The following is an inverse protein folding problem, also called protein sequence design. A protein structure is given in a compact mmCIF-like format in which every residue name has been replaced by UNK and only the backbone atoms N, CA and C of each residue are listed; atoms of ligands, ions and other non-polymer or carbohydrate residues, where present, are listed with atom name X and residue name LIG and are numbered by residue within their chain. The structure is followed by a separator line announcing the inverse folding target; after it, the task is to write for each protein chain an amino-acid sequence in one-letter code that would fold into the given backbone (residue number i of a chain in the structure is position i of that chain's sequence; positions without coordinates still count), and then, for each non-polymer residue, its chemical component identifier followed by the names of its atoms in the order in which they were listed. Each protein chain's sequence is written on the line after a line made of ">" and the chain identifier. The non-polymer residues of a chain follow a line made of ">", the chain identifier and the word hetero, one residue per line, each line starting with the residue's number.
data_IF_858584549182
#
_entry.id   IF_858584549182
#
_cell.length_a   1.000
_cell.length_b   1.000
_cell.length_c   1.000
_cell.angle_alpha   90.00
_cell.angle_beta   90.00
_cell.angle_gamma   90.00
#
_symmetry.space_group_name_H-M   'P 1'
#
loop_
_entity.id
_entity.type
_entity.pdbx_description
1 polymer ?
#
# COMPACT_ATOMS: atom_id res chain seq x y z
N UNK A 1 -12.01 -3.23 19.60
CA UNK A 1 -11.23 -2.71 20.02
C UNK A 1 -10.49 -1.91 20.70
N UNK A 2 -9.55 -2.17 21.71
CA UNK A 2 -9.33 -1.35 22.78
C UNK A 2 -8.90 -0.24 22.53
N UNK A 3 -9.34 1.14 22.78
CA UNK A 3 -8.57 2.23 22.72
C UNK A 3 -7.77 2.40 23.55
N UNK A 4 -6.50 3.28 23.12
CA UNK A 4 -5.47 3.26 24.09
C UNK A 4 -4.93 4.93 24.08
N UNK A 5 -4.95 5.19 25.41
CA UNK A 5 -4.72 6.89 25.65
C UNK A 5 -2.79 6.80 25.13
N UNK A 6 -2.52 7.72 24.75
CA UNK A 6 -1.19 8.02 24.79
C UNK A 6 -0.65 9.83 24.49
N UNK A 7 0.10 10.26 25.32
CA UNK A 7 0.75 11.60 24.86
C UNK A 7 2.03 11.37 23.85
N UNK A 8 2.04 12.54 22.95
CA UNK A 8 3.23 12.76 22.24
C UNK A 8 3.34 14.18 21.87
N UNK A 9 4.65 14.71 21.65
CA UNK A 9 4.88 15.97 21.33
C UNK A 9 5.34 15.63 19.78
N UNK A 10 4.36 16.54 18.89
CA UNK A 10 4.38 16.79 17.43
C UNK A 10 4.81 18.51 17.30
N UNK A 11 5.78 18.55 16.36
CA UNK A 11 5.73 19.65 15.45
C UNK A 11 4.34 21.07 16.01
N UNK A 12 5.08 22.07 16.20
CA UNK A 12 3.47 23.13 16.33
C UNK A 12 3.01 23.46 15.23
N UNK A 13 3.75 23.30 13.58
CA UNK A 13 3.21 23.27 12.74
C UNK A 13 2.19 22.43 12.23
N UNK A 14 2.73 20.85 12.50
CA UNK A 14 1.80 19.77 12.16
C UNK A 14 0.46 19.82 13.28
N UNK A 15 0.87 20.05 13.86
CA UNK A 15 -0.61 20.54 14.68
C UNK A 15 -1.55 21.71 14.25
N UNK A 16 -0.80 22.78 14.10
CA UNK A 16 -2.14 23.72 13.60
C UNK A 16 -2.57 23.47 12.26
N UNK A 17 -1.64 22.72 11.35
CA UNK A 17 -2.16 22.46 10.19
C UNK A 17 -3.00 21.65 10.29
N UNK A 18 -3.31 20.15 11.32
CA UNK A 18 -4.02 19.25 11.46
C UNK A 18 -5.23 19.49 11.91
N UNK A 19 -5.25 21.00 12.90
CA UNK A 19 -6.41 21.72 13.77
C UNK A 19 -7.32 22.37 12.55
N UNK A 20 -6.53 22.98 11.61
CA UNK A 20 -6.87 23.47 10.14
C UNK A 20 -7.90 22.75 9.72
N UNK A 21 -7.36 21.72 8.85
CA UNK A 21 -7.98 20.66 8.44
C UNK A 21 -8.92 20.04 9.20
N UNK A 22 -8.58 19.31 10.06
CA UNK A 22 -9.67 18.63 10.66
C UNK A 22 -11.11 19.31 11.01
N UNK A 23 -10.99 21.29 11.09
CA UNK A 23 -12.39 21.90 11.03
C UNK A 23 -12.58 21.67 9.56
N UNK A 24 -11.73 22.22 9.02
CA UNK A 24 -12.34 22.03 7.02
C UNK A 24 -13.66 21.14 7.05
N UNK A 25 -12.62 19.24 7.48
CA UNK A 25 -13.46 18.19 6.90
C UNK A 25 -14.31 18.07 8.24
N UNK A 26 -14.82 18.66 9.42
CA UNK A 26 -15.28 18.78 10.39
C UNK A 26 -15.42 17.00 11.21
N UNK A 27 -13.89 17.00 11.35
CA UNK A 27 -13.67 15.68 11.56
C UNK A 27 -12.80 15.88 13.10
N UNK A 28 -12.64 14.95 13.72
CA UNK A 28 -11.52 15.33 15.22
C UNK A 28 -9.90 14.90 14.45
N UNK A 29 -9.31 16.37 15.08
CA UNK A 29 -7.64 16.04 15.09
C UNK A 29 -7.00 14.20 15.19
N UNK A 30 -7.72 13.38 16.59
CA UNK A 30 -8.14 12.03 16.41
C UNK A 30 -8.14 11.31 15.17
N UNK A 31 -9.16 11.72 14.79
CA UNK A 31 -9.34 10.91 13.19
C UNK A 31 -8.29 11.12 11.89
N UNK A 32 -7.98 12.72 11.92
CA UNK A 32 -6.81 12.73 11.24
C UNK A 32 -5.69 11.88 11.37
N UNK A 33 -5.18 11.47 12.39
CA UNK A 33 -3.96 11.16 13.08
C UNK A 33 -4.41 9.38 12.63
N UNK A 34 -5.72 9.24 12.83
CA UNK A 34 -5.69 7.47 12.72
C UNK A 34 -6.19 7.52 10.83
N UNK A 35 -6.01 8.30 10.68
CA UNK A 35 -6.65 8.38 8.77
C UNK A 35 -4.84 8.13 8.63
N UNK A 36 -4.29 9.24 8.95
CA UNK A 36 -2.58 9.28 8.32
C UNK A 36 -1.90 7.80 8.63
N UNK A 37 -1.76 7.39 10.12
CA UNK A 37 -1.04 6.39 10.44
C UNK A 37 -1.49 5.09 9.50
N UNK A 38 -2.85 5.01 9.34
CA UNK A 38 -3.46 4.02 8.51
C UNK A 38 -3.37 3.58 7.34
N UNK A 39 -2.94 5.18 6.50
CA UNK A 39 -2.33 5.26 4.96
C UNK A 39 -1.01 5.02 5.05
N UNK A 40 -0.24 5.54 6.23
CA UNK A 40 1.33 4.94 6.37
C UNK A 40 1.79 3.65 6.63
N UNK A 41 1.04 2.73 7.49
CA UNK A 41 0.73 1.84 7.48
C UNK A 41 0.70 0.66 6.27
N UNK A 42 -0.44 1.47 5.64
CA UNK A 42 -0.70 0.66 4.20
C UNK A 42 0.20 1.01 2.89
N UNK A 43 1.05 2.24 2.85
CA UNK A 43 2.47 2.91 2.32
C UNK A 43 3.39 1.61 2.38
N UNK A 44 3.96 1.11 4.06
CA UNK A 44 4.94 0.69 4.02
C UNK A 44 4.90 -0.66 3.61
N UNK A 45 3.42 -1.53 3.99
CA UNK A 45 3.16 -2.75 3.47
C UNK A 45 3.44 -2.81 1.51
N UNK A 46 3.04 -1.63 0.88
CA UNK A 46 3.23 -1.87 -0.33
C UNK A 46 4.70 -2.22 -0.51
N UNK A 47 5.07 -0.54 -0.11
CA UNK A 47 6.41 -0.90 -0.28
C UNK A 47 7.73 -2.72 -0.22
N UNK A 48 6.90 -2.90 0.79
CA UNK A 48 7.57 -4.12 1.08
C UNK A 48 7.18 -5.33 0.13
N UNK A 49 5.82 -5.15 -0.31
CA UNK A 49 5.73 -6.15 -1.42
C UNK A 49 6.21 -5.68 -2.49
N UNK A 50 6.56 -4.59 -2.82
CA UNK A 50 7.09 -4.15 -4.42
C UNK A 50 9.05 -4.77 -4.16
N UNK A 51 9.18 -4.31 -3.09
CA UNK A 51 10.77 -4.96 -3.00
C UNK A 51 10.86 -6.78 -3.00
N UNK A 52 9.48 -7.30 -2.24
CA UNK A 52 9.38 -9.15 -2.57
C UNK A 52 9.23 -9.19 -4.04
N UNK A 53 8.32 -8.61 -4.47
CA UNK A 53 8.07 -8.86 -6.31
C UNK A 53 9.08 -9.28 -6.72
N UNK A 54 9.64 -7.83 -6.69
CA UNK A 54 11.43 -7.59 -7.01
C UNK A 54 11.98 -8.59 -7.15
N UNK A 55 12.17 -9.20 -5.71
CA UNK A 55 13.25 -10.02 -5.34
C UNK A 55 12.61 -11.90 -6.21
N UNK A 56 11.39 -12.30 -5.86
CA UNK A 56 10.57 -12.96 -7.10
C UNK A 56 11.04 -13.05 -8.43
N UNK A 57 11.14 -11.95 -8.61
CA UNK A 57 11.37 -11.02 -9.90
C UNK A 57 12.52 -11.79 -11.02
N UNK A 58 13.95 -12.23 -9.88
CA UNK A 58 15.23 -12.35 -10.03
C UNK A 58 14.85 -13.96 -10.12
N UNK A 59 14.07 -14.80 -9.81
CA UNK A 59 14.30 -16.24 -9.29
C UNK A 59 13.70 -16.66 -10.56
N UNK A 60 15.05 -17.98 -10.89
CA UNK A 60 14.55 -18.44 -12.26
C UNK A 60 13.61 -19.04 -12.24
N UNK A 61 12.87 -20.16 -11.04
CA UNK A 61 11.95 -21.00 -11.54
C UNK A 61 10.60 -20.11 -11.61
N UNK A 62 10.54 -18.77 -11.32
CA UNK A 62 9.61 -17.72 -11.29
C UNK A 62 9.43 -17.33 -12.79
N UNK A 63 10.61 -16.89 -13.77
CA UNK A 63 10.61 -17.09 -14.88
C UNK A 63 10.25 -17.64 -15.49
N UNK A 64 10.94 -19.18 -15.58
CA UNK A 64 10.86 -20.45 -16.82
C UNK A 64 8.68 -20.55 -16.20
N UNK A 65 8.24 -20.40 -15.06
CA UNK A 65 6.71 -20.64 -15.26
C UNK A 65 6.12 -19.87 -15.84
N UNK A 66 6.87 -18.13 -15.56
CA UNK A 66 5.76 -17.45 -16.33
C UNK A 66 6.08 -17.39 -17.95
N UNK A 67 7.22 -17.63 -18.59
CA UNK A 67 7.60 -18.19 -19.38
C UNK A 67 7.10 -19.26 -20.22
N UNK A 68 6.72 -20.02 -19.56
CA UNK A 68 6.08 -21.24 -20.02
C UNK A 68 4.37 -21.09 -20.15
N UNK A 69 3.50 -20.20 -19.08
CA UNK A 69 2.56 -19.83 -18.96
C UNK A 69 1.85 -18.74 -19.98
N UNK A 70 3.18 -18.13 -20.73
CA UNK A 70 2.81 -17.30 -21.55
C UNK A 70 2.66 -18.05 -23.37
N UNK A 71 3.56 -18.97 -23.35
CA UNK A 71 3.56 -19.94 -24.13
C UNK A 71 1.79 -20.64 -24.53
N UNK A 72 1.95 -20.92 -23.07
CA UNK A 72 0.39 -21.57 -23.42
C UNK A 72 -0.85 -20.80 -23.69
N UNK A 73 -0.35 -19.59 -23.07
CA UNK A 73 -1.45 -18.49 -23.43
C UNK A 73 -1.53 -18.05 -24.65
N UNK A 74 -0.39 -18.05 -25.54
CA UNK A 74 -0.50 -17.36 -26.82
C UNK A 74 -0.84 -18.42 -27.60
N UNK A 75 -1.14 -20.20 -27.57
CA UNK A 75 -1.34 -21.29 -28.37
C UNK A 75 -2.96 -20.93 -27.92
N UNK A 76 -3.30 -20.34 -26.56
CA UNK A 76 -4.96 -20.70 -26.51
C UNK A 76 -5.05 -19.85 -27.82
N UNK A 77 -4.63 -18.12 -27.50
CA UNK A 77 -5.46 -17.07 -28.51
C UNK A 77 -5.29 -17.75 -30.22
N UNK A 78 -4.29 -18.18 -30.17
CA UNK A 78 -4.02 -18.72 -31.77
C UNK A 78 -5.11 -19.96 -32.14
N UNK A 79 -5.40 -20.63 -30.87
CA UNK A 79 -6.24 -21.37 -30.86
C UNK A 79 -7.40 -21.03 -32.00
N UNK A 80 -7.89 -19.94 -30.71
CA UNK A 80 -9.81 -19.19 -31.02
C UNK A 80 -9.78 -18.44 -32.34
N UNK A 81 -8.77 -17.64 -32.55
CA UNK A 81 -8.52 -17.43 -33.98
C UNK A 81 -8.69 -17.91 -35.61
N UNK A 82 -8.87 -19.40 -35.23
CA UNK A 82 -8.64 -20.69 -35.83
C UNK A 82 -10.76 -21.22 -35.99
#
# INVERSE_FOLDING_TARGET
>A
MKSVIFTNNLSSDLMRWMGKYSASQKITRRAVLEKALTEFRKSVRRKEYADSFKRASLDMDMKNMAEDGMDDYFEQLTCLER
#
